data_IF_844503534592
#
_entry.id   IF_844503534592
#
_cell.length_a   1.000
_cell.length_b   1.000
_cell.length_c   1.000
_cell.angle_alpha   90.00
_cell.angle_beta   90.00
_cell.angle_gamma   90.00
#
_symmetry.space_group_name_H-M   'P 1'
#
loop_
_entity.id
_entity.type
_entity.pdbx_description
1 polymer ?
#
# COMPACT_ATOMS: atom_id res chain seq x y z
N UNK A 1 -11.85 1.74 -21.01
CA UNK A 1 -12.94 0.97 -21.33
C UNK A 1 -13.48 1.04 -22.54
N UNK A 2 -13.96 0.26 -23.31
CA UNK A 2 -14.53 0.03 -24.42
C UNK A 2 -15.94 -0.50 -24.04
N UNK A 3 -16.85 -0.03 -25.16
CA UNK A 3 -18.17 -0.05 -25.10
C UNK A 3 -18.29 -1.21 -26.36
N UNK A 4 -18.45 -2.03 -26.18
CA UNK A 4 -18.67 -3.08 -27.16
C UNK A 4 -20.01 -3.65 -27.10
N UNK A 5 -21.38 -2.92 -28.32
CA UNK A 5 -22.53 -3.56 -28.28
C UNK A 5 -23.52 -2.65 -26.87
N UNK A 6 -23.32 -1.89 -26.51
CA UNK A 6 -23.98 -1.41 -25.08
C UNK A 6 -23.28 -1.33 -24.26
N UNK A 7 -22.54 -2.76 -24.01
CA UNK A 7 -21.77 -3.44 -22.90
C UNK A 7 -20.30 -2.61 -22.41
N UNK A 8 -20.54 -2.21 -21.05
CA UNK A 8 -19.33 -1.62 -20.82
C UNK A 8 -18.16 -2.97 -20.69
N UNK A 9 -17.05 -2.63 -21.11
CA UNK A 9 -16.07 -3.64 -20.81
C UNK A 9 -14.83 -3.33 -20.10
N UNK A 10 -14.42 -3.84 -19.28
CA UNK A 10 -12.96 -3.64 -18.16
C UNK A 10 -12.20 -4.74 -18.97
N UNK A 11 -10.55 -3.95 -19.10
CA UNK A 11 -10.14 -5.20 -19.48
C UNK A 11 -8.91 -5.61 -18.16
N UNK A 12 -9.00 -7.09 -18.24
CA UNK A 12 -8.41 -7.48 -17.31
C UNK A 12 -6.53 -7.91 -17.65
N UNK A 13 -5.90 -7.22 -17.23
CA UNK A 13 -4.64 -8.05 -17.40
C UNK A 13 -4.46 -9.78 -17.06
N UNK A 14 -3.22 -9.93 -18.30
CA UNK A 14 -3.10 -11.81 -17.85
C UNK A 14 -2.83 -12.11 -16.47
N UNK A 15 -2.11 -10.69 -16.04
CA UNK A 15 -1.53 -11.10 -14.88
C UNK A 15 -2.98 -11.35 -13.69
N UNK A 16 -3.79 -10.69 -13.81
CA UNK A 16 -4.81 -10.57 -12.71
C UNK A 16 -5.39 -11.92 -12.58
N UNK A 17 -5.18 -13.08 -13.51
CA UNK A 17 -5.52 -14.32 -13.49
C UNK A 17 -4.99 -15.15 -13.06
N UNK A 18 -3.18 -14.97 -13.38
CA UNK A 18 -2.72 -15.68 -12.54
C UNK A 18 -2.93 -15.40 -11.28
N UNK A 19 -2.68 -14.41 -10.93
CA UNK A 19 -2.67 -13.41 -9.19
C UNK A 19 -4.18 -13.55 -8.82
N UNK A 20 -5.64 -13.25 -9.60
CA UNK A 20 -6.40 -13.17 -8.51
C UNK A 20 -6.71 -15.16 -7.78
N UNK A 21 -5.95 -15.82 -8.74
CA UNK A 21 -6.40 -17.45 -8.26
C UNK A 21 -5.87 -18.01 -6.73
N UNK A 22 -4.82 -17.32 -6.18
CA UNK A 22 -4.86 -16.93 -5.33
C UNK A 22 -5.23 -16.12 -4.00
N UNK A 23 -6.85 -15.81 -4.25
CA UNK A 23 -7.30 -14.81 -3.37
C UNK A 23 -8.74 -15.60 -3.37
N UNK A 24 -9.11 -15.29 -1.73
CA UNK A 24 -10.56 -15.40 -1.72
C UNK A 24 -11.56 -14.41 -2.17
N UNK A 25 -12.65 -15.35 -2.05
CA UNK A 25 -14.24 -14.28 -3.01
C UNK A 25 -14.29 -13.34 -2.25
N UNK A 26 -14.00 -13.07 -0.81
CA UNK A 26 -13.72 -12.31 0.24
C UNK A 26 -12.92 -10.97 -0.09
N UNK A 27 -11.62 -11.29 -0.24
CA UNK A 27 -10.58 -10.46 -0.08
C UNK A 27 -10.69 -9.55 -1.96
N UNK A 28 -11.04 -10.56 -3.07
CA UNK A 28 -11.57 -9.90 -4.83
C UNK A 28 -12.37 -9.32 -4.26
N UNK A 29 -13.57 -9.38 -3.56
CA UNK A 29 -14.90 -8.79 -3.22
C UNK A 29 -14.41 -6.93 -2.37
N UNK A 30 -13.30 -7.23 -1.76
CA UNK A 30 -13.03 -6.00 -0.87
C UNK A 30 -12.10 -5.21 -1.77
N UNK A 31 -11.05 -5.87 -2.62
CA UNK A 31 -10.25 -5.15 -3.68
C UNK A 31 -11.53 -3.97 -4.98
N UNK A 32 -12.44 -4.87 -4.87
CA UNK A 32 -13.01 -4.64 -6.36
C UNK A 32 -14.31 -3.53 -5.91
N UNK A 33 -14.19 -3.21 -4.26
CA UNK A 33 -15.13 -2.42 -3.53
C UNK A 33 -13.66 -1.29 -2.97
N UNK A 34 -12.68 -0.88 -3.90
CA UNK A 34 -11.53 -0.01 -3.69
C UNK A 34 -10.95 -0.26 -2.30
N UNK A 35 -10.69 -1.09 -2.11
CA UNK A 35 -9.38 -1.48 -0.75
C UNK A 35 -8.56 -1.64 -1.21
N UNK A 36 -6.88 -1.35 -0.83
CA UNK A 36 -5.56 -1.21 -0.77
C UNK A 36 -5.25 -2.62 -2.17
N UNK A 37 -4.44 -2.33 -3.24
CA UNK A 37 -4.29 -3.43 -3.90
C UNK A 37 -3.20 -4.49 -3.32
N UNK A 38 -3.00 -4.41 -2.12
CA UNK A 38 -2.56 -5.38 -1.81
C UNK A 38 -3.24 -6.14 -0.49
N UNK A 39 -4.33 -5.70 -0.27
CA UNK A 39 -5.54 -6.32 0.48
C UNK A 39 -5.29 -8.04 0.43
N UNK A 40 -5.18 -8.80 1.54
CA UNK A 40 -5.48 -10.19 2.08
C UNK A 40 -5.87 -9.82 3.32
N UNK A 41 -6.77 -11.08 3.61
CA UNK A 41 -7.32 -11.44 4.94
C UNK A 41 -5.42 -11.42 5.96
N UNK A 42 -5.27 -12.26 5.61
CA UNK A 42 -3.39 -12.47 5.88
C UNK A 42 -2.35 -12.36 5.27
N UNK A 43 -1.34 -11.73 5.77
CA UNK A 43 -0.08 -11.71 4.76
C UNK A 43 0.86 -12.24 5.42
N UNK A 44 1.98 -12.76 4.66
CA UNK A 44 3.21 -13.50 5.25
C UNK A 44 4.27 -12.59 5.24
N UNK A 45 5.06 -12.57 6.29
CA UNK A 45 6.15 -11.37 6.56
C UNK A 45 7.22 -12.27 6.08
N UNK A 46 8.08 -11.02 5.76
CA UNK A 46 10.26 -11.40 5.48
C UNK A 46 10.16 -12.57 6.53
N UNK A 47 9.86 -12.56 7.85
CA UNK A 47 10.01 -13.15 8.72
C UNK A 47 9.96 -14.92 8.73
N UNK A 48 8.74 -14.98 7.56
CA UNK A 48 7.94 -15.77 7.62
C UNK A 48 6.53 -16.12 8.80
N UNK A 49 6.46 -15.03 9.05
CA UNK A 49 5.04 -14.74 9.89
C UNK A 49 3.56 -14.85 9.18
N UNK A 50 2.65 -15.12 9.23
CA UNK A 50 1.60 -15.18 9.03
C UNK A 50 0.55 -14.27 10.08
N UNK A 51 0.21 -12.81 9.58
CA UNK A 51 -0.46 -11.78 10.46
C UNK A 51 -1.65 -11.56 9.74
N UNK A 52 -2.94 -10.78 10.49
CA UNK A 52 -3.62 -10.16 9.84
C UNK A 52 -3.44 -9.08 9.42
N UNK A 53 -4.32 -9.01 7.59
CA UNK A 53 -4.06 -7.52 7.01
C UNK A 53 -4.68 -6.18 8.19
N UNK A 54 -3.98 -5.03 8.44
CA UNK A 54 -4.74 -4.07 8.92
C UNK A 54 -6.00 -3.44 8.42
N UNK A 55 -6.93 -3.74 8.08
CA UNK A 55 -7.96 -3.39 7.39
C UNK A 55 -9.22 -3.87 7.90
N UNK A 56 -9.89 -3.75 9.04
CA UNK A 56 -11.00 -4.58 9.31
C UNK A 56 -12.69 -3.93 8.39
N UNK A 57 -12.34 -2.40 8.22
CA UNK A 57 -13.53 -1.48 8.08
C UNK A 57 -12.47 -0.56 6.97
N UNK A 58 -13.97 -0.09 6.01
CA UNK A 58 -13.62 1.37 4.95
C UNK A 58 -12.77 2.18 5.93
N UNK A 59 -12.99 2.43 6.79
CA UNK A 59 -12.58 3.68 8.11
C UNK A 59 -10.88 3.23 7.64
N UNK A 60 -10.40 2.21 7.58
CA UNK A 60 -9.27 1.86 7.75
C UNK A 60 -8.21 2.13 6.12
N UNK A 61 -9.03 2.04 5.21
CA UNK A 61 -8.73 2.25 3.72
C UNK A 61 -7.56 3.65 3.82
N UNK A 62 -8.08 4.61 4.57
CA UNK A 62 -7.39 5.76 4.45
C UNK A 62 -5.95 5.93 5.62
N UNK A 63 -5.54 4.90 6.24
CA UNK A 63 -5.15 5.09 7.70
C UNK A 63 -3.78 4.63 7.18
N UNK A 64 -2.47 4.54 8.52
CA UNK A 64 -1.22 3.88 8.33
C UNK A 64 -0.98 2.55 8.44
N UNK A 65 -1.52 2.14 8.68
CA UNK A 65 -1.43 0.98 8.92
C UNK A 65 -1.28 -0.29 8.14
N UNK A 66 -1.42 -0.11 7.29
CA UNK A 66 -1.79 -0.85 5.90
C UNK A 66 -0.68 -0.67 5.19
N UNK A 67 -0.34 0.59 5.11
CA UNK A 67 1.44 0.88 4.37
C UNK A 67 2.54 -0.14 5.36
N UNK A 68 2.63 0.15 6.69
CA UNK A 68 3.28 -0.91 7.07
C UNK A 68 3.44 -2.41 6.69
N UNK A 69 2.01 -2.99 6.50
CA UNK A 69 1.96 -4.27 6.27
C UNK A 69 2.34 -4.15 4.93
N UNK A 70 2.56 -3.27 4.35
CA UNK A 70 2.75 -3.55 2.82
C UNK A 70 4.68 -3.39 3.09
N UNK A 71 4.85 -2.90 3.77
CA UNK A 71 6.45 -2.88 3.94
C UNK A 71 6.92 -4.59 4.59
N UNK A 72 6.02 -5.08 5.33
CA UNK A 72 6.35 -5.73 6.15
C UNK A 72 6.05 -7.41 4.78
N UNK A 73 5.24 -7.28 4.42
CA UNK A 73 5.84 -8.39 3.26
C UNK A 73 6.98 -8.64 2.39
N UNK A 74 6.79 -10.32 2.79
CA UNK A 74 7.44 -10.76 1.93
C UNK A 74 7.91 -10.76 0.60
N UNK A 75 6.55 -10.31 -0.44
CA UNK A 75 6.52 -10.10 -1.31
C UNK A 75 5.49 -9.50 -1.76
N UNK A 76 4.92 -8.16 -1.49
CA UNK A 76 3.94 -7.36 -2.15
C UNK A 76 3.76 -7.13 -3.15
N UNK A 77 3.47 -7.78 -3.51
CA UNK A 77 2.59 -8.16 -5.28
C UNK A 77 0.80 -7.52 -5.33
N UNK A 78 0.50 -6.01 -5.88
CA UNK A 78 -0.77 -5.48 -6.07
C UNK A 78 -1.14 -5.79 -7.00
N UNK A 79 -2.37 -6.20 -6.75
CA UNK A 79 -3.44 -6.79 -7.81
C UNK A 79 -4.11 -5.63 -8.60
N UNK A 80 -4.00 -5.25 -9.22
CA UNK A 80 -4.25 -3.59 -10.83
C UNK A 80 -6.13 -4.48 -10.71
N UNK A 81 -6.90 -3.92 -9.73
CA UNK A 81 -8.32 -4.29 -10.65
C UNK A 81 -8.73 -3.61 -11.71
N UNK A 82 -8.26 -1.88 -11.18
CA UNK A 82 -8.66 -1.11 -11.78
C UNK A 82 -7.93 -0.48 -12.78
N UNK A 83 -7.56 -0.36 -14.31
CA UNK A 83 -6.55 0.85 -15.25
C UNK A 83 -7.56 1.73 -15.77
N UNK A 84 -7.45 2.53 -14.93
CA UNK A 84 -7.75 3.49 -16.09
C UNK A 84 -6.99 4.09 -16.99
N UNK A 85 -8.23 4.30 -18.61
CA UNK A 85 -7.76 4.47 -19.74
C UNK A 85 -6.92 5.24 -19.68
N UNK A 86 -5.41 5.24 -20.25
CA UNK A 86 -4.58 6.52 -20.49
C UNK A 86 -4.58 7.70 -19.86
N UNK A 87 -4.19 7.63 -19.05
CA UNK A 87 -3.33 8.89 -18.09
C UNK A 87 -2.61 9.99 -19.47
N UNK A 88 -3.74 11.05 -19.46
CA UNK A 88 -3.10 11.91 -20.13
C UNK A 88 -1.49 12.18 -20.14
N UNK A 89 -0.24 12.68 -20.60
CA UNK A 89 0.74 13.00 -20.59
C UNK A 89 1.11 14.08 -20.28
N UNK A 90 -0.22 15.41 -19.06
CA UNK A 90 -0.59 16.95 -18.53
C UNK A 90 0.14 16.31 -17.14
N UNK A 91 0.46 17.17 -16.51
CA UNK A 91 0.83 17.79 -15.26
C UNK A 91 -0.17 17.47 -14.82
N UNK A 92 -1.83 17.30 -14.42
CA UNK A 92 -2.91 16.92 -14.11
C UNK A 92 -3.13 15.53 -13.27
N UNK A 93 -2.10 15.10 -13.51
CA UNK A 93 -1.75 13.50 -12.71
C UNK A 93 -1.57 13.73 -11.19
N UNK A 94 -1.53 14.70 -10.80
CA UNK A 94 -1.53 15.37 -9.53
C UNK A 94 -2.30 15.20 -8.42
N UNK A 95 -3.16 14.48 -8.71
CA UNK A 95 -4.65 14.49 -8.13
C UNK A 95 -4.86 12.74 -7.94
N UNK A 96 -5.01 11.86 -8.55
CA UNK A 96 -4.67 10.10 -8.59
C UNK A 96 -4.19 9.83 -7.54
N UNK A 97 -5.01 8.64 -6.59
CA UNK A 97 -4.40 8.23 -5.25
C UNK A 97 -4.13 8.84 -4.49
N UNK A 98 -5.30 10.17 -4.15
CA UNK A 98 -5.30 10.73 -3.15
C UNK A 98 -5.11 9.89 -1.44
N UNK A 99 -5.65 8.63 -1.90
CA UNK A 99 -6.01 7.78 -0.57
C UNK A 99 -4.86 7.50 -0.39
N UNK A 100 -3.82 6.75 -1.06
CA UNK A 100 -2.77 6.48 -0.63
C UNK A 100 -1.39 7.28 -0.12
N UNK A 101 -1.90 8.58 -1.04
CA UNK A 101 -0.84 10.20 -0.39
C UNK A 101 -1.43 10.55 1.15
N UNK A 102 -2.42 9.94 1.12
CA UNK A 102 -3.25 10.68 2.72
C UNK A 102 -2.26 9.58 3.68
N UNK A 103 -2.42 8.49 3.28
CA UNK A 103 -2.13 7.29 4.07
C UNK A 103 -0.70 7.39 4.04
N UNK A 104 0.63 7.51 3.18
CA UNK A 104 1.45 7.66 3.71
C UNK A 104 1.92 8.93 4.34
N UNK A 105 1.22 10.44 4.15
CA UNK A 105 1.65 11.17 4.85
C UNK A 105 0.75 11.30 6.28
N UNK A 106 -0.48 10.48 6.69
CA UNK A 106 -0.18 10.03 7.42
C UNK A 106 0.36 9.63 8.43
N UNK A 107 1.42 8.69 8.11
CA UNK A 107 2.35 7.49 8.32
C UNK A 107 3.64 8.73 9.17
N UNK A 108 4.29 9.76 8.06
CA UNK A 108 5.30 10.60 8.53
C UNK A 108 4.63 11.41 9.10
N UNK A 109 2.81 11.97 9.21
CA UNK A 109 2.71 12.50 10.77
C UNK A 109 2.58 12.22 11.59
N UNK A 110 2.59 11.13 11.78
CA UNK A 110 2.32 10.32 13.03
C UNK A 110 3.33 9.88 13.49
N UNK A 111 4.62 10.07 12.74
CA UNK A 111 5.95 9.48 13.23
C UNK A 111 6.08 10.88 13.89
N UNK A 112 6.01 12.61 13.25
CA UNK A 112 6.36 13.58 13.14
C UNK A 112 5.82 13.38 14.86
N UNK A 113 4.52 13.84 15.10
CA UNK A 113 3.84 13.70 16.47
C UNK A 113 3.58 13.36 17.61
N UNK A 114 3.89 12.03 16.99
CA UNK A 114 3.39 10.46 18.21
C UNK A 114 4.47 9.96 18.33
N UNK A 115 5.62 9.78 18.00
CA UNK A 115 7.30 8.69 18.00
C UNK A 115 7.92 9.70 18.15
N UNK A 116 8.10 10.86 17.00
CA UNK A 116 9.31 11.49 17.42
C UNK A 116 9.59 12.02 18.86
N UNK A 117 9.06 12.93 19.14
CA UNK A 117 8.94 13.37 20.91
C UNK A 117 9.22 12.68 21.95
N UNK A 118 9.35 11.31 21.53
CA UNK A 118 9.78 10.00 22.76
C UNK A 118 11.47 9.67 21.95
N UNK A 119 11.25 9.61 21.06
CA UNK A 119 12.91 9.63 20.59
C UNK A 119 13.30 10.21 19.58
N UNK A 120 13.99 11.49 20.36
CA UNK A 120 14.43 13.14 19.44
C UNK A 120 15.41 13.22 19.13
N UNK A 121 16.50 12.34 18.91
CA UNK A 121 17.90 11.72 18.82
C UNK A 121 18.39 10.82 18.12
N UNK A 122 17.41 9.75 17.66
CA UNK A 122 17.32 8.61 17.45
C UNK A 122 17.52 8.46 15.26
N UNK A 123 18.15 8.51 15.28
CA UNK A 123 18.69 8.30 13.76
C UNK A 123 17.67 7.56 12.54
N UNK A 124 17.55 6.62 13.23
CA UNK A 124 16.13 6.02 12.76
C UNK A 124 15.07 6.66 12.07
N UNK A 125 14.49 7.57 13.33
CA UNK A 125 13.10 8.53 13.29
C UNK A 125 13.65 9.33 11.92
N UNK A 126 14.89 9.99 12.21
CA UNK A 126 15.19 11.13 11.61
C UNK A 126 15.26 10.81 10.02
N UNK A 127 15.68 9.37 9.61
CA UNK A 127 15.80 9.29 8.03
C UNK A 127 14.78 8.53 7.50
N UNK A 128 13.84 8.15 8.47
CA UNK A 128 12.46 7.38 8.18
C UNK A 128 11.31 8.83 7.56
N UNK A 129 11.64 10.23 8.18
CA UNK A 129 10.91 11.03 8.26
C UNK A 129 11.62 12.24 6.86
N UNK A 130 13.05 11.83 6.54
CA UNK A 130 13.71 12.27 5.35
C UNK A 130 13.23 11.69 3.95
N UNK A 131 12.84 10.34 4.44
CA UNK A 131 12.57 9.26 3.53
C UNK A 131 11.44 9.54 2.68
N UNK A 132 10.12 9.36 3.88
CA UNK A 132 9.04 9.94 3.96
C UNK A 132 8.44 11.23 2.92
N UNK A 133 9.18 12.15 3.39
CA UNK A 133 8.98 13.70 2.84
C UNK A 133 9.72 13.75 1.62
N UNK A 134 10.82 12.65 1.15
CA UNK A 134 11.10 12.65 -0.24
C UNK A 134 9.88 11.82 -0.97
N UNK A 135 9.50 11.08 -0.72
CA UNK A 135 8.01 9.80 -1.00
C UNK A 135 6.90 11.10 -1.43
N UNK A 136 7.13 12.03 -0.50
CA UNK A 136 5.61 12.59 -0.51
C UNK A 136 5.56 13.82 -1.82
N UNK A 137 6.95 14.30 -1.47
CA UNK A 137 7.30 16.09 -2.63
C UNK A 137 7.42 15.57 -3.87
N UNK A 138 8.72 14.02 -4.17
CA UNK A 138 9.03 14.32 -5.49
C UNK A 138 8.35 12.91 -6.41
N UNK A 139 7.88 11.93 -5.59
CA UNK A 139 6.42 11.27 -5.40
C UNK A 139 7.52 10.14 -6.16
N UNK A 140 8.62 9.96 -5.94
CA UNK A 140 9.48 8.79 -6.89
C UNK A 140 10.14 7.92 -5.58
N UNK A 141 10.43 7.09 -5.50
CA UNK A 141 11.68 6.39 -4.92
C UNK A 141 12.87 6.68 -5.49
N UNK A 142 13.08 7.19 -6.44
CA UNK A 142 14.14 7.21 -7.04
C UNK A 142 15.06 8.60 -6.23
N UNK A 143 16.26 8.49 -6.18
CA UNK A 143 17.04 8.99 -4.63
C UNK A 143 16.49 9.49 -3.55
N UNK A 144 15.98 8.80 -3.03
CA UNK A 144 15.18 8.86 -1.65
C UNK A 144 16.53 8.80 -0.78
N UNK A 145 16.56 9.77 0.69
CA UNK A 145 17.70 9.97 1.50
C UNK A 145 16.74 8.93 2.25
N UNK A 146 17.52 7.41 2.90
CA UNK A 146 17.42 6.47 3.36
C UNK A 146 18.72 6.41 4.86
N UNK A 147 19.46 7.14 4.06
CA UNK A 147 20.77 6.65 5.80
C UNK A 147 20.33 5.39 5.50
N UNK A 148 20.53 5.07 7.18
CA UNK A 148 21.04 3.93 7.43
C UNK A 148 19.44 2.63 7.20
N UNK A 149 18.37 3.24 6.89
CA UNK A 149 17.28 2.60 6.20
C UNK A 149 17.90 2.18 4.89
N UNK A 150 18.64 2.23 4.55
CA UNK A 150 19.25 1.49 3.11
C UNK A 150 19.66 2.59 2.29
N UNK A 151 21.03 2.42 1.09
CA UNK A 151 21.58 3.43 0.55
C UNK A 151 20.78 3.46 -0.96
N UNK A 152 19.73 3.06 -1.08
CA UNK A 152 19.42 2.90 -1.99
C UNK A 152 17.88 2.52 -2.52
N UNK A 153 17.37 2.37 -3.54
CA UNK A 153 16.04 2.10 -3.37
C UNK A 153 15.84 0.77 -3.89
N UNK A 154 16.90 -0.29 -3.85
CA UNK A 154 17.05 -1.26 -4.38
C UNK A 154 17.75 -1.96 -2.91
N UNK A 155 18.46 -1.20 -2.00
CA UNK A 155 18.54 -1.37 -0.84
C UNK A 155 17.25 -1.57 0.00
N UNK A 156 16.48 -0.52 0.11
CA UNK A 156 15.85 -0.09 0.73
C UNK A 156 14.60 -1.53 0.47
N UNK A 157 14.60 -2.29 -0.70
CA UNK A 157 13.91 -3.71 -1.45
C UNK A 157 14.41 -4.67 -0.44
N UNK A 158 16.42 -4.77 -0.30
CA UNK A 158 17.01 -5.89 0.14
C UNK A 158 17.07 -5.70 1.39
N UNK A 159 16.45 -4.77 2.39
CA UNK A 159 17.05 -4.75 3.51
C UNK A 159 16.43 -5.69 4.07
N UNK A 160 16.62 -6.85 5.21
CA UNK A 160 16.58 -8.17 6.03
C UNK A 160 15.81 -7.06 7.30
N UNK A 161 14.65 -7.00 7.30
CA UNK A 161 13.76 -6.00 8.28
C UNK A 161 13.69 -7.41 9.64
N UNK A 162 14.55 -7.24 10.77
CA UNK A 162 14.50 -8.21 12.08
C UNK A 162 13.66 -8.84 12.36
N UNK A 163 13.61 -10.12 12.62
CA UNK A 163 12.81 -10.71 12.38
C UNK A 163 11.65 -10.50 13.49
N UNK A 164 10.62 -10.02 13.08
CA UNK A 164 9.39 -9.54 14.52
C UNK A 164 8.40 -10.91 14.45
N UNK A 165 8.26 -10.57 16.08
CA UNK A 165 6.83 -11.37 16.38
C UNK A 165 5.73 -10.92 15.89
N UNK A 166 4.84 -11.37 15.39
CA UNK A 166 3.23 -11.46 15.17
C UNK A 166 2.31 -10.31 15.90
N UNK A 167 2.74 -10.78 17.66
CA UNK A 167 2.36 -9.71 18.52
C UNK A 167 3.14 -8.33 18.08
N UNK A 168 4.39 -7.91 17.09
CA UNK A 168 4.70 -7.07 17.45
C UNK A 168 4.61 -6.26 15.72
N UNK A 169 4.01 -6.99 15.10
CA UNK A 169 3.52 -6.70 13.64
C UNK A 169 2.33 -6.48 13.82
N UNK A 170 1.49 -7.05 14.39
CA UNK A 170 -0.29 -6.35 15.02
C UNK A 170 0.26 -4.98 15.34
N UNK A 171 1.09 -4.77 16.99
CA UNK A 171 0.72 -3.75 17.33
C UNK A 171 1.60 -2.34 16.61
N UNK A 172 2.45 -2.03 15.50
CA UNK A 172 2.90 -1.75 14.83
C UNK A 172 1.97 -1.45 13.63
N UNK A 173 1.28 -1.79 13.15
CA UNK A 173 0.30 -1.81 12.46
C UNK A 173 -1.20 -0.95 13.09
N UNK A 174 -1.22 -1.78 13.95
CA UNK A 174 -2.39 -0.86 14.86
C UNK A 174 -2.16 0.64 15.37
N UNK A 175 -0.79 0.65 16.24
CA UNK A 175 -0.59 1.64 16.36
C UNK A 175 -0.63 3.42 15.04
N UNK A 176 -0.03 2.38 13.58
CA UNK A 176 -0.04 3.39 12.80
C UNK A 176 -1.63 3.80 11.90
N UNK A 177 -2.44 2.62 12.66
CA UNK A 177 -4.02 3.01 12.03
C UNK A 177 -4.79 3.85 13.16
N UNK A 178 -4.78 3.76 14.27
CA UNK A 178 -5.12 4.55 15.62
C UNK A 178 -4.88 5.95 15.51
N UNK A 179 -3.05 6.09 15.31
CA UNK A 179 -2.22 7.41 14.89
C UNK A 179 -2.56 7.79 16.65
N UNK A 180 -2.60 7.56 17.78
CA UNK A 180 -2.47 7.93 19.31
C UNK A 180 -1.13 8.05 19.52
N UNK A 181 -0.89 9.09 20.26
CA UNK A 181 0.42 9.24 21.12
C UNK A 181 0.93 7.73 21.79
N UNK A 182 2.18 7.92 22.00
CA UNK A 182 2.98 6.39 22.73
C UNK A 182 2.32 6.76 24.32
N UNK A 183 1.90 5.67 24.72
CA UNK A 183 1.78 5.38 26.30
C UNK A 183 3.50 5.10 26.69
N UNK A 184 3.67 5.04 27.71
CA UNK A 184 5.09 4.57 28.24
C UNK A 184 5.43 3.19 27.96
N UNK A 185 4.24 2.40 27.79
CA UNK A 185 4.20 1.00 27.76
C UNK A 185 4.59 0.82 26.31
N UNK A 186 3.70 1.14 25.34
CA UNK A 186 3.74 1.31 24.29
C UNK A 186 5.27 2.03 23.32
N UNK A 187 5.68 2.61 23.92
CA UNK A 187 7.17 3.33 23.61
C UNK A 187 8.09 2.58 24.17
N UNK A 188 8.17 1.73 25.24
CA UNK A 188 9.37 0.80 25.65
C UNK A 188 8.57 -0.26 24.79
N UNK A 189 7.84 -1.02 24.78
CA UNK A 189 7.94 -1.52 23.59
C UNK A 189 8.14 -1.39 22.08
N UNK A 190 7.78 -0.13 21.60
CA UNK A 190 8.44 0.23 20.29
C UNK A 190 9.81 0.70 20.38
N UNK A 191 10.30 0.74 21.26
CA UNK A 191 12.14 1.12 21.79
C UNK A 191 12.89 -0.15 20.86
N UNK A 192 12.60 -1.21 21.32
CA UNK A 192 12.94 -3.05 21.15
C UNK A 192 12.96 -2.59 19.64
N UNK A 193 12.03 -2.41 18.72
CA UNK A 193 11.64 -2.65 17.49
C UNK A 193 11.73 -1.53 16.67
N UNK A 194 12.31 -0.03 17.35
CA UNK A 194 11.99 1.22 16.64
C UNK A 194 12.31 1.05 14.63
N UNK A 195 14.03 0.22 14.81
CA UNK A 195 14.31 0.42 13.55
C UNK A 195 13.86 -0.43 12.75
N UNK A 196 13.18 -1.90 12.77
CA UNK A 196 12.39 -2.41 11.97
C UNK A 196 10.95 -1.68 11.56
N UNK A 197 10.53 -0.71 12.59
CA UNK A 197 9.28 -0.38 11.95
C UNK A 197 9.71 0.77 11.24
N UNK A 198 10.71 1.23 11.39
CA UNK A 198 10.92 2.32 10.51
C UNK A 198 11.25 2.10 9.42
N UNK A 199 11.88 1.18 8.97
CA UNK A 199 11.80 0.44 7.83
C UNK A 199 10.87 -0.45 6.74
N UNK A 200 9.97 -0.83 7.86
CA UNK A 200 8.52 -0.85 7.67
C UNK A 200 7.79 -0.08 6.75
N UNK A 201 7.66 1.25 7.29
CA UNK A 201 7.32 2.33 7.33
C UNK A 201 7.39 2.93 5.42
N UNK A 202 8.83 3.27 5.58
CA UNK A 202 9.85 3.28 4.47
C UNK A 202 9.27 2.69 3.18
N UNK A 203 9.69 1.34 3.58
CA UNK A 203 9.60 0.28 2.54
C UNK A 203 8.11 0.38 1.92
N UNK A 204 7.09 0.20 2.94
CA UNK A 204 5.57 0.29 2.63
C UNK A 204 5.51 1.45 1.49
N UNK A 205 5.91 3.04 2.18
CA UNK A 205 5.31 3.63 1.47
C UNK A 205 6.28 3.72 -0.01
N UNK A 206 7.17 3.48 0.02
CA UNK A 206 8.21 3.08 -1.77
C UNK A 206 6.95 2.47 -2.48
N UNK A 207 6.77 1.49 -1.86
CA UNK A 207 5.85 0.30 -2.74
C UNK A 207 4.87 0.93 -3.30
N UNK A 208 4.55 1.38 -2.43
CA UNK A 208 2.73 2.36 -2.43
C UNK A 208 3.44 3.40 -4.17
N UNK A 209 4.08 3.90 -3.36
CA UNK A 209 4.80 5.43 -4.33
C UNK A 209 4.93 4.93 -5.49
N UNK A 210 5.90 3.50 -5.84
CA UNK A 210 6.40 2.80 -7.18
C UNK A 210 5.25 2.40 -7.75
N UNK A 211 3.94 1.83 -6.67
CA UNK A 211 3.13 1.14 -7.96
C UNK A 211 1.96 2.60 -8.90
N UNK A 212 1.68 3.83 -8.06
CA UNK A 212 1.43 4.69 -8.08
C UNK A 212 1.65 5.42 -9.43
N UNK A 213 3.09 5.63 -9.69
CA UNK A 213 4.56 5.72 -10.58
C UNK A 213 3.87 4.44 -11.72
N UNK A 214 4.49 3.51 -11.79
CA UNK A 214 4.16 2.65 -12.44
C UNK A 214 2.83 2.29 -13.10
N UNK A 215 1.88 2.44 -12.17
CA UNK A 215 0.61 1.53 -12.52
C UNK A 215 -0.77 2.54 -12.87
N UNK A 216 -0.31 3.68 -11.75
CA UNK A 216 -1.67 4.96 -12.51
C UNK A 216 -2.99 4.51 -11.43
N UNK A 217 -2.81 3.60 -10.92
CA UNK A 217 -4.61 2.98 -10.43
C UNK A 217 -4.84 3.80 -9.37
N UNK A 218 -6.37 4.99 -9.62
CA UNK A 218 -7.13 4.94 -8.19
C UNK A 218 -7.73 3.89 -7.62
N UNK A 219 -8.00 3.94 -6.36
CA UNK A 219 -8.65 3.28 -5.25
C UNK A 219 -9.99 3.32 -5.84
N UNK A 220 -10.49 3.75 -6.49
CA UNK A 220 -11.97 4.87 -6.57
C UNK A 220 -12.41 3.48 -8.24
N UNK A 221 -13.24 2.66 -7.81
CA UNK A 221 -14.56 2.49 -8.93
C UNK A 221 -14.70 3.59 -10.06
N UNK A 222 -14.29 3.86 -11.13
CA UNK A 222 -15.10 4.74 -11.99
C UNK A 222 -16.38 5.14 -11.61
N UNK A 223 -16.61 6.37 -11.52
CA UNK A 223 -18.18 6.43 -11.70
C UNK A 223 -19.43 6.16 -12.38
N UNK A 224 -18.89 5.71 -13.85
CA UNK A 224 -19.47 4.90 -14.70
C UNK A 224 -19.46 3.18 -14.78
N UNK A 225 -18.83 2.85 -13.32
CA UNK A 225 -18.99 1.68 -13.06
C UNK A 225 -19.75 1.13 -11.42
N UNK A 226 -20.68 2.15 -11.40
CA UNK A 226 -21.85 2.65 -10.24
C UNK A 226 -22.84 2.66 -11.02
N UNK A 227 -23.63 1.92 -11.10
CA UNK A 227 -24.22 0.86 -9.66
C UNK A 227 -24.00 -0.77 -10.32
N UNK A 228 -23.09 -1.10 -9.44
CA UNK A 228 -23.01 -2.71 -9.78
C UNK A 228 -23.83 -3.62 -9.73
N UNK A 229 -25.09 -3.14 -10.71
CA UNK A 229 -26.22 -3.84 -10.63
C UNK A 229 -26.32 -3.90 -12.12
N UNK A 230 -25.01 -3.61 -12.99
CA UNK A 230 -24.99 -3.77 -14.01
C UNK A 230 -23.73 -4.98 -13.97
N UNK A 231 -24.56 -6.15 -15.40
CA UNK A 231 -23.49 -6.89 -15.90
C UNK A 231 -22.04 -6.15 -16.32
N UNK A 232 -20.76 -6.32 -15.33
CA UNK A 232 -19.58 -6.03 -16.10
C UNK A 232 -18.56 -6.85 -16.81
N UNK A 233 -18.51 -7.17 -17.93
CA UNK A 233 -17.88 -8.11 -18.23
C UNK A 233 -16.37 -8.45 -18.22
N UNK A 234 -15.86 -9.33 -17.73
CA UNK A 234 -14.12 -9.13 -17.74
C UNK A 234 -13.59 -9.97 -18.78
N UNK A 235 -13.40 -8.68 -19.16
CA UNK A 235 -12.56 -9.40 -20.70
C UNK A 235 -10.79 -9.99 -20.52
N UNK A 236 -10.55 -11.14 -20.13
CA UNK A 236 -8.78 -11.09 -20.01
C UNK A 236 -8.30 -11.00 -21.38
N UNK A 237 -6.90 -10.85 -21.50
CA UNK A 237 -6.56 -10.28 -22.41
C UNK A 237 -6.30 -11.60 -23.80
N UNK A 238 -7.18 -12.66 -23.18
CA UNK A 238 -7.01 -14.17 -23.99
C UNK A 238 -8.19 -14.80 -24.36
N UNK A 239 -9.37 -14.52 -23.37
CA UNK A 239 -10.27 -14.81 -24.09
C UNK A 239 -11.18 -14.11 -25.19
N UNK A 240 -11.09 -15.27 -26.74
CA UNK A 240 -11.96 -14.62 -27.72
C UNK A 240 -13.16 -14.52 -27.43
N UNK A 241 -14.02 -13.93 -27.04
CA UNK A 241 -15.55 -14.35 -26.94
C UNK A 241 -15.90 -15.01 -28.57
N UNK A 242 -16.87 -15.53 -28.52
CA UNK A 242 -17.35 -15.87 -29.64
C UNK A 242 -18.46 -15.11 -30.05
N UNK A 243 -18.02 -14.27 -31.62
CA UNK A 243 -18.81 -13.64 -31.98
C UNK A 243 -20.04 -14.03 -32.39
N UNK A 244 -21.04 -13.58 -32.30
CA UNK A 244 -22.26 -13.26 -32.42
C UNK A 244 -22.59 -12.32 -34.33
#
# INVERSE_FOLDING_TARGET
METLDGLSVAHVEGSFQHERAALTKHELTCLLLGWPPWYKEKFKTRAGREVPFPIWSEKDISRGGWIIAVGLMESPMPLAVYRCPNEPDEPGFRQNGATFRRSVARCRDHIAKNISPHFPDNQDVTDAMAALNHLINERTGSGIPTGRLGRTADDVKGIDIPHLRSSDCRFICTNFNDYEPLTDADRARLESILFPTMVAVVHGAYEVVQYLKDVGVELKIPPSLQPFDREVWLRDCTTRLPVR
#
